data_IF_150621116268
#
_entry.id   IF_150621116268
#
_cell.length_a   1.000
_cell.length_b   1.000
_cell.length_c   1.000
_cell.angle_alpha   90.00
_cell.angle_beta   90.00
_cell.angle_gamma   90.00
#
_symmetry.space_group_name_H-M   'P 1'
#
loop_
_entity.id
_entity.type
_entity.pdbx_description
1 polymer ?
#
# COMPACT_ATOMS: atom_id res chain seq x y z
N UNK A 1 6.54 16.10 -40.82
CA UNK A 1 5.92 15.05 -39.61
C UNK A 1 6.79 15.41 -38.59
N UNK A 2 6.43 16.04 -37.27
CA UNK A 2 6.75 16.62 -36.38
C UNK A 2 7.80 15.53 -35.49
N UNK A 3 8.99 15.02 -35.39
CA UNK A 3 10.12 14.22 -34.31
C UNK A 3 9.22 14.42 -32.86
N UNK A 4 7.81 13.44 -32.61
CA UNK A 4 7.77 13.33 -31.11
C UNK A 4 9.18 12.37 -30.21
N UNK A 5 9.66 13.01 -29.44
CA UNK A 5 10.61 11.84 -28.71
C UNK A 5 9.65 10.52 -28.08
N UNK A 6 10.11 9.78 -28.54
CA UNK A 6 9.51 8.35 -28.42
C UNK A 6 9.08 8.19 -27.02
N UNK A 7 8.61 8.30 -26.11
CA UNK A 7 7.87 8.15 -24.93
C UNK A 7 8.26 6.38 -24.43
N UNK A 8 9.45 6.08 -24.15
CA UNK A 8 10.37 5.06 -24.15
C UNK A 8 9.26 4.27 -22.74
N UNK A 9 8.06 3.44 -23.03
CA UNK A 9 7.02 3.15 -22.02
C UNK A 9 8.06 1.75 -21.69
N UNK A 10 8.35 1.97 -20.55
CA UNK A 10 9.32 0.79 -19.62
C UNK A 10 8.64 0.65 -18.01
N UNK A 11 8.81 -0.67 -17.59
CA UNK A 11 8.01 -1.76 -16.73
C UNK A 11 9.27 -0.90 -15.62
N UNK A 12 8.75 -0.27 -14.74
CA UNK A 12 9.73 0.26 -13.43
C UNK A 12 9.07 -0.26 -12.24
N UNK A 13 10.28 -0.98 -11.42
CA UNK A 13 9.78 -1.53 -10.02
C UNK A 13 9.72 -0.69 -9.14
N UNK A 14 9.23 -0.11 -8.35
CA UNK A 14 9.57 0.93 -7.60
C UNK A 14 9.48 1.28 -5.97
N UNK A 15 10.16 1.47 -5.37
CA UNK A 15 10.50 1.34 -3.94
C UNK A 15 10.54 3.42 -3.58
N UNK A 16 9.45 3.54 -2.76
CA UNK A 16 9.13 4.96 -2.58
C UNK A 16 9.42 4.74 -0.82
N UNK A 17 10.57 5.48 -0.28
CA UNK A 17 10.91 5.61 1.00
C UNK A 17 10.55 7.11 1.40
N UNK A 18 10.26 7.29 2.65
CA UNK A 18 9.50 8.65 3.67
C UNK A 18 10.54 8.58 4.92
N UNK A 19 10.18 9.41 5.16
CA UNK A 19 11.10 9.86 6.60
C UNK A 19 10.07 10.26 7.47
N UNK A 20 9.43 9.37 8.41
CA UNK A 20 7.98 9.84 9.54
C UNK A 20 8.12 10.74 10.21
N UNK A 21 7.50 12.39 9.93
CA UNK A 21 7.54 13.51 11.22
C UNK A 21 8.50 14.17 10.51
N UNK A 22 9.41 14.62 9.52
CA UNK A 22 10.13 15.12 9.28
C UNK A 22 10.33 16.52 9.14
N UNK A 23 8.79 16.68 8.81
CA UNK A 23 8.76 18.66 8.94
C UNK A 23 8.28 18.93 10.70
N UNK A 24 8.00 18.22 11.33
CA UNK A 24 8.45 18.61 12.99
C UNK A 24 10.21 19.28 13.46
N UNK A 25 11.09 17.98 12.32
CA UNK A 25 12.65 18.37 12.93
C UNK A 25 13.07 19.38 12.41
N UNK A 26 13.86 20.23 13.37
CA UNK A 26 14.54 21.34 13.15
C UNK A 26 15.57 20.65 11.95
N UNK A 27 15.94 22.03 11.65
CA UNK A 27 16.60 21.88 10.04
C UNK A 27 18.27 21.14 9.88
N UNK A 28 18.80 21.52 11.05
CA UNK A 28 20.01 20.76 11.48
C UNK A 28 19.65 19.07 11.24
N UNK A 29 18.60 18.54 12.33
CA UNK A 29 18.16 17.28 12.15
C UNK A 29 17.76 17.13 10.75
N UNK A 30 16.23 17.34 10.04
CA UNK A 30 16.31 17.24 8.77
C UNK A 30 17.36 16.71 8.00
N UNK A 31 18.57 17.87 8.13
CA UNK A 31 19.72 17.22 7.18
C UNK A 31 20.43 16.17 7.28
N UNK A 32 20.93 15.92 8.65
CA UNK A 32 21.54 14.89 9.36
C UNK A 32 20.61 13.24 8.79
N UNK A 33 19.46 13.27 9.15
CA UNK A 33 17.93 12.25 8.88
C UNK A 33 18.37 12.32 7.49
N UNK A 34 17.96 13.16 6.74
CA UNK A 34 18.25 12.64 5.04
C UNK A 34 19.81 12.09 4.46
N UNK A 35 20.61 12.69 5.33
CA UNK A 35 22.31 12.35 4.81
C UNK A 35 22.61 10.83 5.49
N UNK A 36 21.57 10.60 6.43
CA UNK A 36 21.65 9.50 7.32
C UNK A 36 20.52 8.16 6.21
N UNK A 37 20.00 8.17 6.22
CA UNK A 37 19.01 7.88 4.91
C UNK A 37 20.08 7.46 3.70
N UNK A 38 20.24 8.38 2.90
CA UNK A 38 21.19 8.58 1.61
C UNK A 38 22.08 7.53 1.55
N UNK A 39 22.75 7.13 2.71
CA UNK A 39 23.79 6.77 3.47
C UNK A 39 23.73 4.70 3.30
N UNK A 40 22.40 4.86 4.10
CA UNK A 40 21.68 3.19 4.02
C UNK A 40 21.08 3.02 2.97
N UNK A 41 20.50 3.84 2.21
CA UNK A 41 20.19 3.19 1.01
C UNK A 41 20.98 2.96 -0.31
N UNK A 42 22.35 3.58 -0.54
CA UNK A 42 23.11 3.57 -1.26
C UNK A 42 24.62 2.18 -0.94
N UNK A 43 23.96 1.88 0.60
CA UNK A 43 24.36 0.39 1.32
C UNK A 43 24.08 -0.69 0.98
N UNK A 44 22.64 -0.70 0.37
CA UNK A 44 21.78 -1.93 -0.13
C UNK A 44 23.30 -2.36 -1.14
N UNK A 45 22.61 -3.76 -1.36
CA UNK A 45 23.14 -4.37 -2.66
C UNK A 45 22.33 -4.88 -3.56
N UNK A 46 21.27 -4.35 -3.27
CA UNK A 46 20.07 -3.98 -4.92
C UNK A 46 20.78 -2.85 -5.50
N UNK A 47 20.86 -1.58 -4.66
CA UNK A 47 21.06 -0.10 -4.77
C UNK A 47 22.49 -0.51 -6.07
N UNK A 48 23.51 -1.20 -5.00
CA UNK A 48 25.00 -1.35 -6.02
C UNK A 48 24.44 -1.98 -7.00
N UNK A 49 24.24 -3.22 -7.32
CA UNK A 49 23.53 -4.01 -8.52
C UNK A 49 23.16 -3.15 -9.68
N UNK A 50 22.09 -2.39 -9.27
CA UNK A 50 21.17 -2.43 -10.77
C UNK A 50 22.17 -0.73 -10.76
N UNK A 51 22.79 0.08 -9.67
CA UNK A 51 23.15 1.39 -10.11
C UNK A 51 24.66 1.17 -11.07
N UNK A 52 25.59 0.19 -10.73
CA UNK A 52 26.64 -0.79 -11.90
C UNK A 52 26.25 -1.30 -13.08
N UNK A 53 24.76 -1.72 -13.36
CA UNK A 53 24.04 -2.36 -14.38
C UNK A 53 23.49 -1.15 -15.02
N UNK A 54 23.16 0.14 -14.69
CA UNK A 54 22.61 1.68 -15.24
C UNK A 54 21.41 1.51 -15.55
N UNK A 55 20.62 0.50 -14.68
CA UNK A 55 19.21 0.10 -14.26
C UNK A 55 18.49 0.60 -13.26
N UNK A 56 18.89 1.29 -12.31
CA UNK A 56 19.08 2.24 -11.19
C UNK A 56 18.16 3.84 -11.84
N UNK A 57 17.13 4.21 -11.95
CA UNK A 57 16.75 5.54 -11.75
C UNK A 57 16.28 6.24 -10.02
N UNK A 58 16.88 7.57 -9.75
CA UNK A 58 16.63 7.90 -8.48
C UNK A 58 15.94 9.44 -8.88
N UNK A 59 14.89 9.05 -8.11
CA UNK A 59 13.68 10.28 -7.80
C UNK A 59 13.64 10.88 -6.15
N UNK A 60 14.64 11.86 -5.86
CA UNK A 60 14.69 12.25 -4.55
C UNK A 60 13.27 13.62 -4.54
N UNK A 61 12.74 13.25 -3.10
CA UNK A 61 12.26 14.10 -2.93
C UNK A 61 12.65 14.96 -1.58
N UNK A 62 11.67 15.81 -1.37
CA UNK A 62 12.08 16.42 0.64
C UNK A 62 12.37 15.71 1.43
N UNK A 63 12.35 14.53 1.88
CA UNK A 63 12.15 14.06 2.78
C UNK A 63 12.40 12.68 3.04
N UNK A 64 12.64 12.25 1.56
CA UNK A 64 12.91 10.81 0.97
C UNK A 64 13.22 10.63 -0.01
N UNK A 65 12.77 9.48 -1.20
CA UNK A 65 13.25 9.48 -2.31
C UNK A 65 12.43 8.27 -2.68
N UNK A 66 12.37 8.07 -4.13
CA UNK A 66 12.20 6.70 -4.60
C UNK A 66 13.61 6.00 -5.44
N UNK A 67 13.37 5.06 -5.24
CA UNK A 67 14.57 3.85 -6.06
C UNK A 67 13.38 3.09 -7.42
N UNK A 68 13.69 3.79 -8.68
CA UNK A 68 13.33 2.45 -9.51
C UNK A 68 14.26 1.79 -10.51
N UNK A 69 13.95 0.21 -9.85
CA UNK A 69 14.60 -0.88 -10.54
C UNK A 69 13.97 -1.26 -11.90
N UNK A 70 15.14 -1.35 -12.90
CA UNK A 70 14.72 -1.98 -14.23
C UNK A 70 15.41 -3.12 -14.61
N UNK A 71 15.66 -3.96 -13.52
CA UNK A 71 16.21 -4.99 -13.77
C UNK A 71 15.49 -6.48 -13.21
N UNK A 72 14.68 -5.87 -11.77
CA UNK A 72 14.09 -7.54 -11.20
C UNK A 72 12.73 -6.63 -10.10
N UNK A 73 11.62 -7.39 -10.69
CA UNK A 73 10.85 -7.27 -9.82
C UNK A 73 10.84 -7.68 -8.27
N UNK A 74 11.76 -8.03 -7.83
CA UNK A 74 12.33 -8.59 -6.02
C UNK A 74 13.40 -7.29 -5.46
N UNK A 75 13.64 -6.64 -6.52
CA UNK A 75 14.83 -5.65 -5.85
C UNK A 75 14.50 -4.52 -4.93
N UNK A 76 13.10 -4.05 -5.15
CA UNK A 76 12.27 -3.03 -4.16
C UNK A 76 12.23 -3.86 -3.08
N UNK A 77 12.00 -4.81 -2.98
CA UNK A 77 11.71 -5.45 -1.74
C UNK A 77 13.29 -5.72 -1.00
N UNK A 78 13.95 -6.68 -1.70
CA UNK A 78 15.16 -7.04 -1.38
C UNK A 78 15.77 -5.65 -0.64
N UNK A 79 16.10 -4.63 -1.01
CA UNK A 79 16.23 -3.27 -0.47
C UNK A 79 15.56 -2.56 0.66
N UNK A 80 14.22 -3.08 0.28
CA UNK A 80 13.42 -2.41 1.91
C UNK A 80 13.72 -2.99 2.51
N UNK A 81 14.00 -4.51 2.56
CA UNK A 81 14.59 -5.50 3.74
C UNK A 81 15.94 -5.09 4.42
N UNK A 82 16.78 -4.68 3.42
CA UNK A 82 18.18 -4.14 3.76
C UNK A 82 18.12 -3.15 4.78
N UNK A 83 17.30 -1.91 4.28
CA UNK A 83 16.99 -0.82 4.90
C UNK A 83 17.07 -0.94 6.60
N UNK A 84 15.72 -1.39 6.36
CA UNK A 84 15.09 -2.22 7.47
C UNK A 84 15.78 -2.80 8.29
N UNK A 85 16.21 -3.30 8.09
CA UNK A 85 17.58 -4.45 9.29
C UNK A 85 18.77 -3.13 9.56
N UNK A 86 18.94 -1.87 8.24
CA UNK A 86 20.33 -1.44 8.84
C UNK A 86 19.18 -0.66 9.82
N UNK A 87 18.07 0.09 9.97
CA UNK A 87 17.54 1.16 10.44
C UNK A 87 17.24 0.45 12.31
N UNK A 88 17.27 -0.42 12.34
CA UNK A 88 17.53 -1.27 13.84
C UNK A 88 18.11 -0.56 14.48
N UNK A 89 19.48 -0.29 14.32
CA UNK A 89 20.61 0.86 14.31
C UNK A 89 20.20 2.33 14.78
N UNK A 90 19.39 2.47 13.93
CA UNK A 90 19.47 3.91 13.90
C UNK A 90 17.60 4.44 14.48
N UNK A 91 17.41 4.02 15.84
CA UNK A 91 15.84 4.61 16.43
C UNK A 91 15.31 6.03 15.86
N UNK A 92 16.34 6.78 15.98
CA UNK A 92 16.16 8.14 15.49
C UNK A 92 15.58 8.41 14.26
N UNK A 93 15.88 7.59 13.28
CA UNK A 93 15.71 7.56 11.96
C UNK A 93 13.93 6.35 11.18
N UNK A 94 13.00 6.82 11.39
CA UNK A 94 12.20 6.55 11.32
C UNK A 94 11.40 6.61 9.80
N UNK A 95 11.25 5.43 9.09
CA UNK A 95 10.57 5.29 7.38
C UNK A 95 9.21 4.57 7.96
N UNK A 96 9.14 5.29 6.70
CA UNK A 96 7.42 4.14 5.84
C UNK A 96 7.87 4.21 4.73
N UNK A 97 7.79 2.76 3.83
CA UNK A 97 7.85 2.33 2.44
C UNK A 97 7.13 1.66 1.85
N UNK A 98 7.25 1.99 0.81
CA UNK A 98 6.01 1.12 -0.62
C UNK A 98 6.43 0.94 -1.12
N UNK A 99 6.03 -0.02 -1.78
CA UNK A 99 6.67 -0.74 -3.55
C UNK A 99 5.21 -1.23 -4.63
N UNK A 100 5.93 -0.55 -5.31
CA UNK A 100 4.39 -0.83 -6.71
C UNK A 100 5.34 -0.98 -8.15
N UNK A 101 5.05 -2.04 -9.23
CA UNK A 101 5.41 -2.31 -10.32
C UNK A 101 4.54 -1.85 -11.24
N UNK A 102 4.93 -0.81 -12.38
CA UNK A 102 4.17 -0.82 -13.55
C UNK A 102 4.95 0.63 -14.00
N UNK A 103 4.24 1.27 -15.37
CA UNK A 103 4.56 2.04 -16.14
C UNK A 103 5.84 2.97 -15.61
N UNK A 104 6.67 3.20 -16.18
CA UNK A 104 7.84 4.68 -16.08
C UNK A 104 8.37 5.19 -17.00
N UNK A 105 8.40 6.38 -17.37
CA UNK A 105 9.04 6.91 -18.81
C UNK A 105 10.09 7.84 -17.87
N UNK A 106 11.27 7.58 -18.69
CA UNK A 106 12.41 8.88 -18.40
C UNK A 106 11.70 9.85 -18.67
N UNK A 107 12.06 10.94 -17.97
CA UNK A 107 11.52 12.92 -18.64
C UNK A 107 12.72 13.56 -18.03
N UNK A 108 13.14 14.60 -18.89
CA UNK A 108 13.53 15.92 -18.22
C UNK A 108 13.03 16.93 -17.61
N UNK A 109 13.51 17.21 -16.47
CA UNK A 109 12.66 18.02 -15.35
C UNK A 109 13.20 19.42 -16.25
N UNK A 110 12.21 20.49 -15.39
CA UNK A 110 12.77 22.06 -15.43
C UNK A 110 14.27 22.71 -15.76
N UNK A 111 14.98 22.06 -15.05
CA UNK A 111 16.38 21.95 -14.79
C UNK A 111 17.68 21.52 -15.32
N UNK A 112 16.79 20.36 -16.60
CA UNK A 112 17.49 19.86 -17.23
C UNK A 112 18.19 18.26 -17.48
N UNK A 113 17.62 17.80 -16.35
CA UNK A 113 17.91 16.79 -14.99
C UNK A 113 17.48 15.51 -15.93
N UNK A 114 18.05 14.59 -15.79
CA UNK A 114 16.77 13.53 -15.86
C UNK A 114 15.84 13.08 -14.93
N UNK A 115 14.44 12.40 -14.97
CA UNK A 115 13.86 12.51 -14.15
C UNK A 115 12.75 11.47 -14.46
N UNK A 116 12.03 11.00 -13.64
CA UNK A 116 11.01 10.13 -13.85
C UNK A 116 9.30 10.41 -13.56
N UNK A 117 8.86 10.12 -14.90
CA UNK A 117 7.10 10.43 -14.65
C UNK A 117 6.30 9.05 -15.30
N UNK A 118 4.87 9.08 -14.39
CA UNK A 118 4.48 7.87 -14.80
C UNK A 118 3.52 7.13 -13.45
N UNK A 119 2.83 6.41 -14.44
CA UNK A 119 1.56 6.11 -13.20
C UNK A 119 1.79 4.99 -12.31
N UNK A 120 3.28 4.21 -12.46
CA UNK A 120 3.87 3.58 -11.47
C UNK A 120 4.35 4.28 -10.54
N UNK A 121 5.23 5.46 -10.72
CA UNK A 121 5.45 6.31 -9.73
C UNK A 121 4.55 7.10 -8.96
N UNK A 122 2.78 7.46 -9.30
CA UNK A 122 2.04 8.14 -8.76
C UNK A 122 1.68 6.53 -7.85
N UNK A 123 1.27 5.75 -8.29
CA UNK A 123 1.10 4.89 -7.50
C UNK A 123 1.41 4.10 -5.95
N UNK A 124 3.11 3.94 -6.44
CA UNK A 124 4.47 3.45 -5.63
C UNK A 124 4.49 4.33 -4.51
N UNK A 125 4.53 5.91 -4.30
CA UNK A 125 3.89 6.84 -3.34
C UNK A 125 2.66 6.89 -2.96
N UNK A 126 1.71 6.37 -3.22
CA UNK A 126 0.27 6.22 -2.96
C UNK A 126 0.18 5.18 -1.77
N UNK A 127 0.77 3.99 -2.23
CA UNK A 127 1.13 3.31 -1.53
C UNK A 127 1.78 3.41 -0.39
N UNK A 128 2.75 3.69 -0.39
CA UNK A 128 4.01 4.52 0.87
C UNK A 128 2.84 5.34 1.49
N UNK A 129 2.48 6.42 1.11
CA UNK A 129 1.58 7.05 2.00
C UNK A 129 0.61 6.50 3.36
N UNK A 130 -0.62 5.54 2.60
CA UNK A 130 -1.43 4.58 3.13
C UNK A 130 -0.22 3.88 4.75
N UNK A 131 1.17 4.01 4.79
CA UNK A 131 1.92 2.96 5.78
C UNK A 131 2.45 4.48 6.95
N UNK A 132 2.21 3.51 7.86
CA UNK A 132 2.93 4.58 9.03
C UNK A 132 4.62 4.02 9.29
N UNK A 133 5.41 4.47 10.23
CA UNK A 133 6.53 3.96 10.93
C UNK A 133 6.58 2.61 10.68
N UNK A 134 7.99 2.13 10.03
CA UNK A 134 8.42 0.60 9.83
C UNK A 134 7.63 0.16 8.49
N UNK A 135 6.63 0.76 7.96
CA UNK A 135 5.58 -0.37 7.23
C UNK A 135 6.58 -0.66 5.69
N UNK A 136 6.38 -1.94 5.51
CA UNK A 136 6.91 -2.14 3.99
C UNK A 136 5.75 -2.58 3.23
N UNK A 137 4.50 -1.85 2.54
CA UNK A 137 3.18 -1.93 2.07
C UNK A 137 3.81 -1.97 0.71
N UNK A 138 2.65 -2.93 0.13
CA UNK A 138 3.13 -3.69 -1.20
C UNK A 138 1.81 -3.11 -2.03
N UNK A 139 1.54 -2.59 -2.90
CA UNK A 139 0.62 -2.89 -4.42
C UNK A 139 0.53 -4.22 -4.60
N UNK A 140 -1.31 -4.54 -4.76
CA UNK A 140 -1.68 -5.79 -4.89
C UNK A 140 -1.13 -6.52 -6.06
N UNK A 141 -0.52 -5.96 -7.18
CA UNK A 141 -0.05 -6.19 -7.92
C UNK A 141 1.12 -6.99 -7.76
N UNK A 142 2.36 -6.19 -7.18
CA UNK A 142 3.78 -6.67 -6.61
C UNK A 142 3.62 -7.92 -5.48
N UNK A 143 2.44 -7.75 -4.48
CA UNK A 143 2.11 -9.23 -4.18
C UNK A 143 1.44 -10.24 -4.52
N UNK A 144 0.95 -10.27 -5.97
CA UNK A 144 0.64 -11.03 -6.92
C UNK A 144 1.45 -11.65 -7.41
N UNK A 145 2.78 -11.11 -8.09
CA UNK A 145 4.07 -11.60 -8.57
C UNK A 145 4.65 -12.32 -7.28
N UNK A 146 5.23 -11.39 -6.03
CA UNK A 146 5.65 -12.17 -4.97
C UNK A 146 4.98 -13.29 -4.44
N UNK A 147 3.93 -13.66 -4.74
CA UNK A 147 3.50 -14.84 -3.93
C UNK A 147 3.42 -15.81 -4.39
N UNK A 148 4.09 -16.29 -5.97
CA UNK A 148 4.25 -17.61 -6.80
C UNK A 148 5.78 -17.72 -6.18
N UNK A 149 6.36 -17.21 -4.89
CA UNK A 149 7.58 -17.17 -4.23
C UNK A 149 7.85 -18.19 -3.22
N UNK A 150 7.53 -18.94 -3.15
CA UNK A 150 8.02 -19.84 -1.59
C UNK A 150 8.41 -19.04 -0.49
N UNK A 151 9.28 -18.48 -0.63
CA UNK A 151 9.87 -17.28 0.33
C UNK A 151 9.70 -15.88 0.52
N UNK A 152 8.57 -16.26 -0.29
CA UNK A 152 7.84 -14.50 0.39
C UNK A 152 6.63 -14.71 0.63
N UNK A 153 5.54 -15.63 -0.01
CA UNK A 153 4.34 -15.89 0.55
C UNK A 153 4.19 -15.74 2.09
N UNK A 154 4.74 -16.67 2.88
CA UNK A 154 4.69 -16.68 4.51
C UNK A 154 4.35 -15.01 5.19
N UNK A 155 5.08 -14.00 4.45
CA UNK A 155 5.08 -13.31 4.75
C UNK A 155 4.60 -11.77 4.11
N UNK A 156 3.32 -12.30 3.24
CA UNK A 156 2.67 -11.33 2.48
C UNK A 156 1.10 -11.33 3.65
N UNK A 157 1.02 -10.08 3.78
CA UNK A 157 -0.31 -9.45 4.95
C UNK A 157 -1.09 -8.72 4.47
N UNK A 158 -2.49 -9.83 4.05
CA UNK A 158 -3.48 -8.62 3.31
C UNK A 158 -4.04 -7.46 4.30
N UNK A 159 -4.10 -6.22 4.24
CA UNK A 159 -5.00 -5.03 5.26
C UNK A 159 -5.52 -5.09 4.53
N UNK A 160 -6.12 -4.89 3.28
CA UNK A 160 -7.77 -4.65 2.59
C UNK A 160 -7.27 -3.11 1.99
N UNK A 161 -8.16 -2.08 1.26
CA UNK A 161 -8.12 -1.41 0.54
C UNK A 161 -7.99 -0.08 1.43
N UNK A 162 -6.72 1.02 0.67
CA UNK A 162 -6.79 2.18 1.20
C UNK A 162 -7.29 3.59 0.27
N UNK A 163 -8.35 4.24 0.17
CA UNK A 163 -8.96 5.20 -0.14
C UNK A 163 -7.78 6.28 -0.23
N UNK A 164 -7.18 6.95 -1.37
CA UNK A 164 -5.83 7.70 -1.39
C UNK A 164 -6.54 8.75 -1.93
N UNK A 165 -5.82 10.19 -2.21
CA UNK A 165 -6.14 11.59 -3.14
C UNK A 165 -7.11 11.01 -4.72
N UNK A 166 -7.73 12.25 -4.82
CA UNK A 166 -8.36 11.99 -5.74
C UNK A 166 -9.79 10.78 -5.59
N UNK A 167 -10.06 9.92 -4.64
CA UNK A 167 -10.94 9.03 -4.70
C UNK A 167 -10.53 7.84 -5.21
N UNK A 168 -9.65 7.77 -5.65
CA UNK A 168 -9.26 5.85 -6.28
C UNK A 168 -8.79 5.02 -4.71
N UNK A 169 -9.01 3.93 -4.88
CA UNK A 169 -9.16 2.34 -3.76
C UNK A 169 -7.88 1.97 -4.14
N UNK A 170 -7.00 1.82 -3.79
CA UNK A 170 -5.76 0.81 -3.96
C UNK A 170 -5.62 -0.41 -2.95
N UNK A 171 -5.54 -1.63 -3.21
CA UNK A 171 -5.67 -2.55 -2.53
C UNK A 171 -4.27 -3.01 -2.16
N UNK A 172 -3.90 -3.28 -0.75
CA UNK A 172 -2.70 -3.37 -0.13
C UNK A 172 -2.60 -4.08 0.80
N UNK A 173 -1.41 -4.70 0.16
CA UNK A 173 -0.76 -5.83 1.17
C UNK A 173 0.61 -5.23 1.92
N UNK A 174 0.51 -5.80 3.45
CA UNK A 174 1.75 -5.48 4.86
C UNK A 174 2.57 -6.21 4.25
N UNK A 175 4.03 -5.77 4.24
CA UNK A 175 4.79 -7.18 4.15
C UNK A 175 6.13 -6.99 5.43
N UNK A 176 5.91 -7.97 6.29
CA UNK A 176 7.15 -7.73 7.53
C UNK A 176 7.43 -9.34 7.53
N UNK A 177 8.58 -9.50 8.21
CA UNK A 177 8.93 -11.23 8.63
C UNK A 177 8.60 -10.79 10.10
N UNK A 178 8.61 -12.16 11.08
CA UNK A 178 9.07 -11.93 12.43
C UNK A 178 10.44 -10.84 12.91
N UNK A 179 11.23 -10.59 12.28
CA UNK A 179 12.41 -9.52 12.33
C UNK A 179 12.22 -7.94 11.98
N UNK A 180 11.43 -7.90 10.73
CA UNK A 180 11.12 -7.06 9.98
C UNK A 180 9.95 -6.14 9.28
N UNK A 181 9.72 -5.09 9.71
CA UNK A 181 8.57 -4.31 8.77
C UNK A 181 7.94 -3.88 10.16
N UNK A 182 6.44 -3.59 10.02
CA UNK A 182 5.41 -3.56 11.25
C UNK A 182 4.41 -4.46 10.87
N UNK A 183 4.26 -4.97 11.66
CA UNK A 183 3.15 -5.83 12.08
C UNK A 183 1.42 -5.09 11.96
N UNK A 184 1.55 -3.69 13.24
CA UNK A 184 0.76 -3.21 13.28
C UNK A 184 -0.07 -2.60 11.92
N UNK A 185 -1.40 -2.76 12.31
CA UNK A 185 -2.20 -1.74 10.91
C UNK A 185 -2.01 -0.36 10.61
N UNK A 186 -2.00 -0.14 9.20
CA UNK A 186 -1.69 1.56 9.35
C UNK A 186 -2.51 2.37 9.74
N UNK A 187 -2.95 3.43 10.16
CA UNK A 187 -3.80 4.44 10.66
C UNK A 187 -4.66 4.76 9.45
N UNK A 188 -3.94 5.27 8.63
CA UNK A 188 -4.56 5.62 7.28
C UNK A 188 -5.30 4.74 6.58
N UNK A 189 -5.60 3.33 7.04
CA UNK A 189 -6.18 2.41 6.19
C UNK A 189 -7.48 2.70 6.82
N UNK A 190 -8.58 3.53 6.54
CA UNK A 190 -9.94 3.45 7.29
C UNK A 190 -10.62 2.10 6.14
N UNK A 191 -11.40 1.43 7.05
CA UNK A 191 -11.59 -0.03 6.34
C UNK A 191 -11.51 -1.01 6.49
N UNK A 192 -10.93 -1.66 6.98
CA UNK A 192 -11.08 -3.11 7.18
C UNK A 192 -12.48 -2.85 7.86
N UNK A 193 -13.83 -4.09 6.66
CA UNK A 193 -14.75 -4.42 7.33
C UNK A 193 -14.24 -5.18 8.66
N UNK A 194 -15.00 -4.68 9.63
CA UNK A 194 -15.02 -5.38 11.01
C UNK A 194 -14.52 -6.40 10.54
N UNK A 195 -14.01 -7.38 11.75
CA UNK A 195 -12.65 -8.69 11.35
C UNK A 195 -14.20 -9.89 11.85
N UNK A 196 -15.17 -9.13 11.95
CA UNK A 196 -16.63 -9.87 12.21
C UNK A 196 -17.73 -8.78 11.11
N UNK A 197 -18.00 -9.86 10.55
CA UNK A 197 -19.53 -9.15 10.00
C UNK A 197 -20.29 -10.38 9.44
N UNK A 198 -21.84 -9.57 9.46
CA UNK A 198 -22.83 -10.82 9.58
C UNK A 198 -23.74 -10.00 8.55
N UNK A 199 -24.57 -10.88 7.55
CA UNK A 199 -25.60 -10.28 6.83
C UNK A 199 -26.49 -10.95 7.46
N UNK A 200 -28.07 -10.24 7.58
CA UNK A 200 -29.44 -11.21 7.68
C UNK A 200 -30.16 -11.22 6.81
N UNK A 201 -30.51 -12.55 5.98
CA UNK A 201 -31.09 -12.32 4.67
C UNK A 201 -32.57 -12.09 5.11
N UNK A 202 -33.34 -12.11 4.11
CA UNK A 202 -34.31 -11.74 4.65
C UNK A 202 -35.23 -13.39 4.62
N UNK A 203 -36.23 -13.63 6.13
CA UNK A 203 -36.94 -14.69 5.79
C UNK A 203 -37.89 -15.13 5.08
N UNK A 204 -37.83 -16.52 5.16
CA UNK A 204 -38.99 -16.66 3.58
C UNK A 204 -40.31 -16.58 4.21
N UNK A 205 -41.38 -16.66 3.94
CA UNK A 205 -42.81 -16.49 4.43
C UNK A 205 -42.91 -17.81 3.85
N UNK A 206 -42.96 -19.02 5.07
CA UNK A 206 -43.70 -20.14 4.89
C UNK A 206 -45.04 -20.64 5.25
N UNK A 207 -46.00 -19.26 5.22
CA UNK A 207 -47.47 -19.59 5.63
C UNK A 207 -48.03 -19.63 4.01
N UNK A 208 -49.40 -20.27 4.36
CA UNK A 208 -50.37 -20.03 3.37
C UNK A 208 -50.94 -18.77 2.90
N UNK A 209 -50.72 -17.63 3.66
CA UNK A 209 -51.06 -16.62 3.24
C UNK A 209 -49.77 -15.42 3.04
N UNK A 210 -50.04 -15.07 2.28
CA UNK A 210 -49.38 -13.55 1.99
C UNK A 210 -49.12 -12.60 2.34
N UNK A 211 -50.47 -12.45 3.53
CA UNK A 211 -50.22 -11.45 4.61
C UNK A 211 -49.23 -11.44 5.77
N UNK A 212 -48.77 -12.56 6.14
CA UNK A 212 -47.86 -12.51 6.67
C UNK A 212 -46.14 -12.13 6.69
N UNK A 213 -46.67 -11.86 4.95
CA UNK A 213 -45.05 -11.68 4.57
C UNK A 213 -44.38 -10.57 5.49
N UNK A 214 -45.28 -9.48 6.22
CA UNK A 214 -44.74 -8.52 7.05
C UNK A 214 -43.99 -9.05 8.02
N UNK A 215 -44.69 -9.80 8.63
CA UNK A 215 -43.58 -10.64 9.94
C UNK A 215 -42.80 -10.89 9.58
N UNK A 216 -42.23 -12.20 8.50
CA UNK A 216 -40.92 -11.82 8.13
C UNK A 216 -39.79 -11.13 7.98
N UNK A 217 -40.51 -10.28 7.41
CA UNK A 217 -39.80 -8.52 6.84
C UNK A 217 -39.53 -7.73 8.29
N UNK A 218 -40.30 -8.27 9.49
CA UNK A 218 -40.05 -7.52 10.70
C UNK A 218 -38.97 -8.01 11.00
N UNK A 219 -39.46 -9.84 11.63
CA UNK A 219 -38.37 -10.55 12.01
C UNK A 219 -36.90 -10.36 11.15
N UNK A 220 -36.47 -10.03 10.37
CA UNK A 220 -35.45 -9.79 9.56
C UNK A 220 -34.46 -8.38 10.20
N UNK A 221 -35.91 -7.36 9.76
CA UNK A 221 -35.74 -6.18 10.71
C UNK A 221 -34.79 -5.90 12.19
N UNK A 222 -35.60 -6.62 12.42
CA UNK A 222 -35.12 -6.52 14.41
C UNK A 222 -34.12 -7.42 14.51
N UNK A 223 -33.73 -8.46 13.62
CA UNK A 223 -32.38 -9.23 13.60
C UNK A 223 -31.41 -7.71 13.07
N UNK A 224 -31.62 -7.34 12.26
CA UNK A 224 -30.52 -6.50 12.03
C UNK A 224 -30.36 -5.45 12.54
N UNK A 225 -30.98 -4.72 13.56
CA UNK A 225 -31.18 -3.85 14.54
C UNK A 225 -30.55 -4.56 15.81
N UNK A 226 -30.86 -5.27 16.23
CA UNK A 226 -30.19 -6.16 17.30
C UNK A 226 -28.71 -6.41 17.25
N UNK A 227 -28.35 -7.45 16.42
CA UNK A 227 -27.15 -7.28 15.45
C UNK A 227 -26.04 -6.28 15.27
N UNK A 228 -26.55 -5.21 15.25
CA UNK A 228 -26.11 -3.93 14.93
C UNK A 228 -25.30 -3.31 16.20
N UNK A 229 -25.97 -3.90 17.29
CA UNK A 229 -25.83 -3.20 18.56
C UNK A 229 -24.01 -3.87 18.85
N UNK A 230 -24.22 -4.74 18.56
CA UNK A 230 -22.72 -5.64 18.55
C UNK A 230 -21.21 -5.36 18.60
N UNK A 231 -20.80 -4.55 19.72
CA UNK A 231 -19.56 -4.02 19.64
C UNK A 231 -18.55 -4.65 18.70
N UNK A 232 -17.77 -4.45 17.77
CA UNK A 232 -16.93 -4.56 16.57
C UNK A 232 -17.43 -5.73 15.72
N UNK A 233 -19.10 -5.66 15.44
CA UNK A 233 -19.91 -6.34 14.27
C UNK A 233 -20.21 -5.28 13.28
N UNK A 234 -20.23 -5.60 12.26
CA UNK A 234 -20.48 -4.88 11.19
C UNK A 234 -21.87 -5.64 10.36
N UNK A 235 -23.06 -5.00 10.42
CA UNK A 235 -24.15 -5.28 9.73
C UNK A 235 -24.62 -4.62 8.72
N UNK A 236 -24.79 -5.03 7.47
CA UNK A 236 -25.47 -4.25 6.31
C UNK A 236 -27.22 -4.18 6.54
N UNK A 237 -27.27 -2.81 6.55
CA UNK A 237 -28.44 -2.17 6.51
C UNK A 237 -29.22 -3.09 5.69
N UNK A 238 -31.11 -2.56 6.09
CA UNK A 238 -31.54 -3.27 5.88
C UNK A 238 -31.89 -3.47 4.30
N UNK A 239 -31.83 -2.15 3.32
CA UNK A 239 -31.96 -2.17 1.97
C UNK A 239 -30.90 -3.14 1.06
N UNK A 240 -29.97 -3.19 2.10
CA UNK A 240 -28.59 -3.92 1.08
C UNK A 240 -28.96 -5.69 1.38
N UNK A 241 -29.38 -5.97 2.22
CA UNK A 241 -30.07 -7.50 2.76
C UNK A 241 -30.95 -7.42 1.86
N UNK A 242 -32.03 -6.64 1.72
CA UNK A 242 -33.30 -7.16 1.15
C UNK A 242 -33.23 -7.24 -0.55
N UNK A 243 -31.94 -7.02 -1.15
CA UNK A 243 -31.96 -7.12 -2.43
C UNK A 243 -31.58 -8.44 -2.74
N UNK A 244 -31.74 -9.04 -1.77
CA UNK A 244 -31.12 -10.72 -1.53
C UNK A 244 -32.41 -11.65 -1.40
N UNK A 245 -33.89 -10.64 -1.36
CA UNK A 245 -35.56 -11.12 -0.98
C UNK A 245 -35.50 -12.29 -2.60
N UNK A 246 -35.66 -13.37 -2.76
CA UNK A 246 -35.88 -14.01 -4.02
C UNK A 246 -37.68 -14.71 -4.45
#
# INVERSE_FOLDING_TARGET
MPSGSEVKFEIGHVLFIDIVGYSKLLINEQSDQIQKLKEIVRRTEQFRLANAEGKLLRLPTGDGGALVFRNSPEAPLLCALQIAKDLKGHLELQVRMGIHSGPVNEVTDLNEQANIAGAGINIAQRVMDCGDAGHILLSRHVADDLKHYARWRPYLHEIGECKVKHGEIIPLVNFYTEELGNPQRPQNIRGAAPAKSVAVLPFVNMSADKHDEYLSDGMTEELINALAKVPGLRVPGRTSCFAFKG
#
